data_IF_814126896143
#
_entry.id   IF_814126896143
#
_cell.length_a   1.000
_cell.length_b   1.000
_cell.length_c   1.000
_cell.angle_alpha   90.00
_cell.angle_beta   90.00
_cell.angle_gamma   90.00
#
_symmetry.space_group_name_H-M   'P 1'
#
loop_
_entity.id
_entity.type
_entity.pdbx_description
1 polymer ?
#
# COMPACT_ATOMS: atom_id res chain seq x y z
N UNK A 1 45.64 -32.47 63.48
CA UNK A 1 46.19 -31.47 62.74
C UNK A 1 46.41 -31.99 60.93
N UNK A 2 47.02 -33.25 61.16
CA UNK A 2 47.00 -33.43 60.01
C UNK A 2 45.84 -34.59 59.05
N UNK A 3 44.91 -34.76 59.75
CA UNK A 3 44.01 -35.39 58.86
C UNK A 3 42.91 -34.10 58.61
N UNK A 4 43.42 -32.59 59.34
CA UNK A 4 42.24 -31.55 59.00
C UNK A 4 43.06 -31.05 57.58
N UNK A 5 44.39 -31.38 56.94
CA UNK A 5 44.81 -30.81 56.56
C UNK A 5 44.98 -31.66 55.32
N UNK A 6 44.61 -32.41 55.10
CA UNK A 6 44.37 -34.16 54.52
C UNK A 6 43.16 -33.53 54.03
N UNK A 7 42.24 -33.62 54.64
CA UNK A 7 40.68 -33.10 54.52
C UNK A 7 40.64 -32.11 53.59
N UNK A 8 41.30 -30.70 53.53
CA UNK A 8 41.00 -29.36 53.16
C UNK A 8 41.77 -29.53 51.52
N UNK A 9 43.15 -30.42 51.21
CA UNK A 9 43.89 -30.88 50.37
C UNK A 9 42.27 -31.47 49.59
N UNK A 10 41.73 -32.96 49.48
CA UNK A 10 41.19 -33.16 49.40
C UNK A 10 39.62 -32.76 48.77
N UNK A 11 39.05 -31.76 49.13
CA UNK A 11 37.94 -31.07 49.25
C UNK A 11 38.55 -30.10 48.02
N UNK A 12 39.47 -29.53 48.34
CA UNK A 12 40.01 -28.53 47.33
C UNK A 12 40.25 -29.41 45.80
N UNK A 13 41.29 -30.76 46.08
CA UNK A 13 41.03 -31.34 44.70
C UNK A 13 39.65 -31.55 44.19
N UNK A 14 38.55 -31.87 44.50
CA UNK A 14 37.18 -32.40 44.69
C UNK A 14 36.37 -30.94 43.70
N UNK A 15 36.88 -29.70 44.59
CA UNK A 15 36.69 -28.54 43.86
C UNK A 15 37.32 -27.91 42.36
N UNK A 16 38.51 -28.17 42.14
CA UNK A 16 39.26 -28.23 40.90
C UNK A 16 38.82 -28.95 39.69
N UNK A 17 38.34 -30.36 40.35
CA UNK A 17 37.88 -31.22 39.49
C UNK A 17 36.20 -30.67 38.76
N UNK A 18 35.62 -30.12 39.86
CA UNK A 18 33.99 -29.42 39.33
C UNK A 18 34.61 -28.12 38.55
N UNK A 19 35.11 -27.61 38.94
CA UNK A 19 35.75 -26.44 37.85
C UNK A 19 35.94 -26.60 36.09
N UNK A 20 37.32 -27.74 36.15
CA UNK A 20 36.97 -28.22 35.08
C UNK A 20 36.17 -28.76 34.16
N UNK A 21 34.95 -29.77 34.78
CA UNK A 21 34.17 -30.52 34.06
C UNK A 21 32.81 -29.20 33.78
N UNK A 22 33.37 -27.79 34.95
CA UNK A 22 32.22 -26.81 34.23
C UNK A 22 32.35 -26.23 33.04
N UNK A 23 33.50 -26.01 33.14
CA UNK A 23 34.48 -25.10 31.75
C UNK A 23 34.32 -26.10 30.32
N UNK A 24 34.12 -27.37 30.42
CA UNK A 24 34.29 -27.91 29.27
C UNK A 24 33.22 -28.15 28.86
N UNK A 25 32.22 -28.52 29.55
CA UNK A 25 30.69 -28.47 29.40
C UNK A 25 30.49 -27.03 28.78
N UNK A 26 30.66 -26.34 29.51
CA UNK A 26 30.78 -24.68 28.80
C UNK A 26 31.08 -24.65 27.24
N UNK A 27 32.38 -25.16 27.18
CA UNK A 27 32.69 -25.27 25.96
C UNK A 27 32.39 -25.87 24.74
N UNK A 28 31.94 -27.18 24.82
CA UNK A 28 31.15 -28.09 24.50
C UNK A 28 29.47 -27.13 23.94
N UNK A 29 28.94 -26.83 24.82
CA UNK A 29 27.46 -25.88 25.01
C UNK A 29 27.41 -25.06 23.30
N UNK A 30 28.86 -24.05 23.52
CA UNK A 30 28.96 -23.66 22.74
C UNK A 30 29.42 -23.67 21.23
N UNK A 31 30.65 -24.59 21.73
CA UNK A 31 30.34 -25.97 19.80
C UNK A 31 28.90 -26.20 19.58
N UNK A 32 27.81 -26.17 20.18
CA UNK A 32 26.96 -27.05 19.92
C UNK A 32 26.03 -25.88 19.53
N UNK A 33 25.89 -24.47 19.90
CA UNK A 33 25.41 -23.54 19.16
C UNK A 33 25.78 -22.79 17.82
N UNK A 34 27.26 -22.90 17.81
CA UNK A 34 27.58 -22.90 16.33
C UNK A 34 27.31 -24.12 15.56
N UNK A 35 27.04 -24.57 15.73
CA UNK A 35 26.90 -25.43 14.70
C UNK A 35 25.53 -25.90 14.57
N UNK A 36 24.70 -25.68 15.91
CA UNK A 36 22.93 -24.92 15.43
C UNK A 36 22.22 -23.95 14.37
N UNK A 37 23.62 -23.01 14.47
CA UNK A 37 24.05 -21.42 13.59
C UNK A 37 24.22 -21.99 12.32
N UNK A 38 25.45 -22.67 12.44
CA UNK A 38 25.31 -23.21 10.38
C UNK A 38 24.56 -23.96 10.11
N UNK A 39 24.22 -25.00 10.52
CA UNK A 39 23.07 -25.59 9.91
C UNK A 39 21.64 -24.78 9.76
N UNK A 40 21.08 -23.36 10.65
CA UNK A 40 20.09 -22.80 10.01
C UNK A 40 20.37 -21.78 8.92
N UNK A 41 21.61 -21.24 8.93
CA UNK A 41 21.67 -20.28 8.00
C UNK A 41 22.51 -21.31 6.70
N UNK A 42 22.58 -22.57 6.73
CA UNK A 42 22.75 -23.10 5.56
C UNK A 42 21.16 -23.65 5.15
N UNK A 43 20.02 -24.34 5.90
CA UNK A 43 18.75 -23.95 5.39
C UNK A 43 17.92 -22.96 4.84
N UNK A 44 18.26 -21.46 5.87
CA UNK A 44 18.03 -20.09 5.33
C UNK A 44 18.78 -19.75 3.64
N UNK A 45 19.74 -20.52 3.74
CA UNK A 45 20.09 -19.83 2.19
C UNK A 45 20.02 -20.88 0.70
N UNK A 46 19.59 -22.25 1.31
CA UNK A 46 19.03 -22.82 0.37
C UNK A 46 17.63 -22.61 0.17
N UNK A 47 16.60 -22.55 0.91
CA UNK A 47 15.56 -21.56 0.84
C UNK A 47 15.65 -20.50 -0.12
N UNK A 48 16.44 -19.45 0.31
CA UNK A 48 16.39 -18.10 -0.44
C UNK A 48 16.80 -18.69 -1.77
N UNK A 49 17.85 -19.51 -2.30
CA UNK A 49 18.37 -19.83 -3.23
C UNK A 49 17.15 -20.60 -4.14
N UNK A 50 16.33 -21.23 -3.59
CA UNK A 50 15.00 -22.06 -4.37
C UNK A 50 14.14 -21.19 -4.70
N UNK A 51 14.11 -20.29 -3.49
CA UNK A 51 12.58 -19.47 -3.91
C UNK A 51 13.06 -18.22 -4.99
N UNK A 52 14.18 -18.28 -4.97
CA UNK A 52 14.43 -16.85 -6.17
C UNK A 52 14.66 -17.54 -7.38
N UNK A 53 15.19 -18.82 -7.26
CA UNK A 53 15.01 -19.98 -8.92
C UNK A 53 13.76 -20.09 -9.06
N UNK A 54 12.51 -20.30 -7.98
CA UNK A 54 11.54 -20.89 -8.64
C UNK A 54 10.42 -19.65 -8.81
N UNK A 55 10.60 -18.27 -8.00
CA UNK A 55 10.28 -17.19 -7.92
C UNK A 55 11.16 -15.94 -8.81
N UNK A 56 11.52 -15.90 -9.55
CA UNK A 56 12.77 -14.95 -10.45
C UNK A 56 11.74 -13.44 -9.84
N UNK A 57 12.09 -12.74 -9.72
CA UNK A 57 11.30 -11.18 -9.33
C UNK A 57 11.43 -10.55 -10.85
N UNK A 58 10.16 -10.58 -11.10
CA UNK A 58 9.63 -10.22 -12.16
C UNK A 58 10.09 -8.34 -12.34
N UNK A 59 10.87 -8.53 -12.61
CA UNK A 59 11.54 -6.84 -13.15
C UNK A 59 10.84 -6.56 -13.62
N UNK A 60 9.73 -6.02 -13.12
CA UNK A 60 8.63 -5.36 -13.63
C UNK A 60 9.12 -3.88 -14.45
N UNK A 61 9.50 -4.55 -16.17
CA UNK A 61 9.56 -3.51 -17.34
C UNK A 61 8.47 -2.66 -16.78
N UNK A 62 8.59 -1.43 -16.27
CA UNK A 62 7.52 -0.14 -16.36
C UNK A 62 7.16 -0.06 -17.71
N UNK A 63 6.49 -0.69 -18.76
CA UNK A 63 6.08 0.17 -19.82
C UNK A 63 5.92 1.49 -19.71
N UNK A 64 6.22 2.49 -20.20
CA UNK A 64 6.40 3.84 -19.41
C UNK A 64 4.70 3.79 -20.40
N UNK A 65 3.44 3.89 -19.68
CA UNK A 65 1.94 4.18 -20.03
C UNK A 65 2.07 5.14 -20.96
N UNK A 66 1.45 5.56 -21.78
CA UNK A 66 1.11 7.10 -22.12
C UNK A 66 0.68 7.92 -21.00
N UNK A 67 1.27 8.99 -20.98
CA UNK A 67 0.70 9.66 -20.09
C UNK A 67 -0.60 9.97 -20.33
N UNK A 68 -1.86 9.23 -19.87
CA UNK A 68 -2.90 9.49 -19.72
C UNK A 68 -3.32 10.37 -18.63
N UNK A 69 -3.41 12.02 -18.95
CA UNK A 69 -4.56 13.03 -18.14
C UNK A 69 -5.24 12.17 -17.31
N UNK A 70 -5.65 12.37 -15.91
CA UNK A 70 -6.54 11.92 -15.11
C UNK A 70 -7.78 12.00 -15.46
N UNK A 71 -8.50 13.42 -15.67
CA UNK A 71 -9.61 13.40 -16.01
C UNK A 71 -10.04 12.71 -17.47
N UNK A 72 -9.02 12.42 -18.10
CA UNK A 72 -9.16 11.13 -19.56
C UNK A 72 -9.46 9.85 -19.01
N UNK A 73 -9.02 9.72 -17.60
CA UNK A 73 -8.73 8.07 -17.43
C UNK A 73 -9.78 7.17 -18.12
N UNK A 74 -11.09 7.41 -17.54
CA UNK A 74 -11.96 6.57 -18.12
C UNK A 74 -13.02 7.06 -19.08
N UNK A 75 -12.77 7.65 -19.97
CA UNK A 75 -13.48 8.22 -20.82
C UNK A 75 -13.99 7.51 -22.30
N UNK A 76 -13.22 7.00 -22.79
CA UNK A 76 -13.06 6.01 -23.29
C UNK A 76 -13.77 4.78 -23.04
N UNK A 77 -13.68 4.20 -22.19
CA UNK A 77 -14.31 2.85 -21.20
C UNK A 77 -15.64 3.41 -21.26
N UNK A 78 -16.36 4.46 -20.57
CA UNK A 78 -17.01 5.46 -20.54
C UNK A 78 -18.19 5.76 -21.80
N UNK A 79 -17.73 5.47 -22.72
CA UNK A 79 -18.50 5.44 -24.38
C UNK A 79 -18.83 4.43 -24.34
N UNK A 80 -18.21 2.86 -24.25
CA UNK A 80 -18.10 1.37 -24.45
C UNK A 80 -18.90 1.28 -23.66
N UNK A 81 -19.90 1.32 -22.44
CA UNK A 81 -20.97 0.96 -22.06
C UNK A 81 -21.64 1.14 -22.69
N UNK A 82 -22.46 0.14 -22.51
CA UNK A 82 -24.02 -0.63 -22.63
C UNK A 82 -24.79 -0.58 -21.44
N UNK A 83 -26.17 -0.06 -21.10
CA UNK A 83 -26.72 -0.66 -19.82
C UNK A 83 -27.04 0.08 -18.84
N UNK A 84 -28.34 0.31 -18.75
CA UNK A 84 -28.93 0.90 -17.25
C UNK A 84 -29.24 -0.07 -16.25
N UNK A 85 -28.49 -0.75 -15.40
CA UNK A 85 -28.87 -1.12 -13.90
C UNK A 85 -29.29 0.09 -13.06
N UNK A 86 -30.15 -0.24 -12.89
CA UNK A 86 -30.72 0.18 -10.98
C UNK A 86 -29.28 0.01 -10.11
N UNK A 87 -29.40 1.25 -9.65
CA UNK A 87 -27.88 1.22 -8.77
C UNK A 87 -28.79 1.21 -7.53
N UNK A 88 -27.79 0.54 -6.75
CA UNK A 88 -27.91 -0.51 -4.94
C UNK A 88 -27.43 1.09 -4.29
N UNK A 89 -28.50 0.51 -3.18
CA UNK A 89 -27.58 1.44 -1.95
C UNK A 89 -26.59 1.21 -1.66
N UNK A 90 -25.99 -0.15 -1.60
CA UNK A 90 -25.03 -0.57 -0.96
C UNK A 90 -23.68 -0.62 -2.46
N UNK A 91 -23.52 0.44 -3.36
CA UNK A 91 -22.71 0.77 -3.96
C UNK A 91 -21.90 1.72 -3.73
N UNK A 92 -20.55 1.31 -3.55
CA UNK A 92 -19.60 2.17 -2.82
C UNK A 92 -18.26 2.16 -3.52
N UNK A 93 -17.62 3.31 -4.25
CA UNK A 93 -16.30 3.31 -5.07
C UNK A 93 -15.67 3.67 -4.24
N UNK A 94 -14.15 2.88 -4.60
CA UNK A 94 -13.01 3.34 -3.84
C UNK A 94 -11.70 4.08 -5.25
N UNK A 95 -11.61 5.66 -4.98
CA UNK A 95 -10.57 5.34 -5.79
C UNK A 95 -9.62 6.93 -5.54
N UNK A 96 -8.25 6.63 -5.91
CA UNK A 96 -7.22 6.72 -5.77
C UNK A 96 -6.81 8.16 -6.31
N UNK A 97 -7.62 9.59 -5.81
CA UNK A 97 -6.85 10.57 -7.28
C UNK A 97 -5.47 10.96 -6.88
N UNK A 98 -5.28 12.06 -8.01
CA UNK A 98 -4.13 12.64 -7.92
C UNK A 98 -4.20 13.42 -6.24
N UNK A 99 -4.83 14.49 -6.01
CA UNK A 99 -5.06 15.14 -4.83
C UNK A 99 -5.89 14.27 -3.66
N UNK A 100 -5.76 13.25 -3.77
CA UNK A 100 -6.39 12.16 -2.39
C UNK A 100 -6.89 11.19 -2.48
N UNK A 101 -7.95 10.22 -1.61
CA UNK A 101 -8.72 9.50 -1.69
C UNK A 101 -10.19 10.06 -1.83
N UNK A 102 -11.44 8.94 -2.38
CA UNK A 102 -12.07 9.26 -2.62
C UNK A 102 -13.07 7.88 -2.06
N UNK A 103 -13.90 8.38 -1.57
CA UNK A 103 -14.79 7.09 -1.50
C UNK A 103 -16.32 7.70 -1.73
N UNK A 104 -16.65 7.04 -2.86
CA UNK A 104 -18.50 7.99 -3.80
C UNK A 104 -19.32 6.58 -3.68
N UNK A 105 -20.37 7.31 -3.11
CA UNK A 105 -21.68 6.77 -3.54
C UNK A 105 -22.52 7.70 -4.04
N UNK A 106 -24.09 6.71 -4.81
CA UNK A 106 -24.92 7.55 -5.36
C UNK A 106 -26.13 7.47 -4.44
N UNK A 107 -26.73 8.93 -4.40
CA UNK A 107 -28.25 8.66 -3.44
C UNK A 107 -29.09 9.59 -4.35
N UNK A 108 -29.85 8.35 -4.73
CA UNK A 108 -30.64 8.16 -5.58
C UNK A 108 -32.02 9.19 -5.08
N UNK A 109 -32.35 9.16 -3.99
CA UNK A 109 -33.28 10.11 -3.05
C UNK A 109 -33.30 12.12 -3.78
N UNK A 110 -31.94 11.77 -3.46
CA UNK A 110 -31.32 13.40 -4.02
C UNK A 110 -31.02 13.38 -5.01
N UNK A 111 -30.80 12.56 -6.27
CA UNK A 111 -30.23 12.46 -7.29
C UNK A 111 -28.55 12.95 -7.69
N UNK A 112 -27.90 13.03 -6.32
CA UNK A 112 -26.70 13.53 -6.70
C UNK A 112 -25.62 12.36 -5.84
N UNK A 113 -23.90 12.81 -6.74
CA UNK A 113 -23.00 12.09 -5.91
C UNK A 113 -23.02 12.10 -4.69
N UNK A 114 -22.73 11.28 -3.41
CA UNK A 114 -22.23 11.91 -2.10
C UNK A 114 -20.95 11.20 -1.89
N UNK A 115 -19.85 11.74 -1.61
CA UNK A 115 -18.60 11.42 -1.03
C UNK A 115 -17.85 11.79 0.02
N UNK A 116 -16.92 10.91 0.17
CA UNK A 116 -16.08 11.31 1.60
C UNK A 116 -14.28 11.18 0.49
N UNK A 117 -13.85 12.30 1.42
CA UNK A 117 -12.21 12.70 1.34
C UNK A 117 -11.26 12.62 1.87
N UNK A 118 -9.92 12.46 2.04
CA UNK A 118 -9.55 12.54 2.62
C UNK A 118 -8.70 14.02 2.89
N UNK A 119 -8.58 14.51 1.36
CA UNK A 119 -7.91 16.40 1.10
C UNK A 119 -9.52 16.74 0.37
N UNK A 120 -9.13 17.85 0.13
CA UNK A 120 -10.20 18.88 -0.46
C UNK A 120 -9.99 18.29 -2.56
N UNK A 121 -10.93 18.03 -2.85
CA UNK A 121 -10.67 17.42 -4.57
C UNK A 121 -11.46 18.35 -5.12
N UNK A 122 -11.06 18.51 -6.45
CA UNK A 122 -11.37 19.22 -7.52
C UNK A 122 -12.76 18.87 -8.31
N UNK A 123 -13.07 20.04 -8.37
CA UNK A 123 -14.91 19.14 -9.13
C UNK A 123 -14.10 18.29 -10.56
N UNK A 124 -13.45 18.21 -11.37
CA UNK A 124 -12.85 17.91 -12.85
C UNK A 124 -12.38 16.20 -12.05
N UNK A 125 -11.89 15.93 -10.75
CA UNK A 125 -11.34 14.85 -10.75
C UNK A 125 -12.77 13.85 -9.98
N UNK A 126 -13.53 14.98 -9.30
CA UNK A 126 -14.74 14.32 -8.46
C UNK A 126 -15.47 13.85 -10.47
N UNK A 127 -16.05 14.36 -11.59
CA UNK A 127 -16.39 14.24 -12.52
C UNK A 127 -15.91 12.84 -12.98
N UNK A 128 -14.46 12.72 -12.90
CA UNK A 128 -13.72 11.67 -13.32
C UNK A 128 -13.78 10.13 -12.54
N UNK A 129 -13.74 10.71 -10.87
CA UNK A 129 -14.80 9.41 -10.09
C UNK A 129 -16.28 8.83 -10.37
N UNK A 130 -16.88 9.88 -10.79
CA UNK A 130 -18.38 9.56 -10.87
C UNK A 130 -18.48 9.22 -12.18
N UNK A 131 -17.34 8.80 -13.64
CA UNK A 131 -17.59 8.35 -14.45
C UNK A 131 -17.29 6.82 -13.73
N UNK A 132 -16.12 6.71 -13.17
CA UNK A 132 -15.62 5.29 -12.59
C UNK A 132 -16.75 4.41 -12.20
N UNK A 133 -18.04 5.21 -11.25
CA UNK A 133 -18.93 4.48 -10.35
C UNK A 133 -20.11 4.47 -11.36
N UNK A 134 -20.03 4.74 -12.40
CA UNK A 134 -20.78 4.62 -13.42
C UNK A 134 -20.46 3.70 -14.43
N UNK A 135 -19.37 3.14 -14.59
CA UNK A 135 -19.04 2.33 -15.11
C UNK A 135 -18.77 0.85 -14.39
N UNK A 136 -18.38 0.98 -13.39
CA UNK A 136 -18.29 0.11 -11.86
C UNK A 136 -19.67 -0.90 -11.91
N UNK A 137 -20.92 -0.11 -11.99
CA UNK A 137 -21.78 -0.42 -11.18
C UNK A 137 -22.87 -0.72 -12.62
N UNK A 138 -22.00 -0.25 -13.89
CA UNK A 138 -23.29 0.00 -14.83
C UNK A 138 -24.39 0.68 -14.88
N UNK A 139 -24.48 1.64 -14.40
CA UNK A 139 -25.97 2.50 -14.29
C UNK A 139 -25.54 3.95 -14.73
N UNK A 140 -25.79 3.64 -16.63
CA UNK A 140 -25.04 5.32 -17.29
C UNK A 140 -26.20 6.62 -16.82
N UNK A 141 -27.64 5.62 -17.08
CA UNK A 141 -28.62 6.77 -17.20
C UNK A 141 -28.47 8.07 -15.67
N UNK A 142 -27.69 7.57 -14.97
CA UNK A 142 -27.51 8.51 -13.29
C UNK A 142 -26.74 9.58 -13.87
N UNK A 143 -25.60 9.43 -14.84
CA UNK A 143 -24.73 10.27 -15.00
C UNK A 143 -24.98 11.67 -16.12
N UNK A 144 -24.81 12.61 -15.83
CA UNK A 144 -25.02 13.68 -16.80
C UNK A 144 -23.46 13.70 -17.95
N UNK A 145 -23.55 13.47 -18.98
CA UNK A 145 -22.56 13.89 -20.11
C UNK A 145 -22.74 15.33 -19.63
N UNK A 146 -21.13 15.98 -19.72
CA UNK A 146 -21.07 17.64 -20.38
C UNK A 146 -20.71 17.65 -21.44
N UNK A 147 -21.66 17.97 -22.46
CA UNK A 147 -21.33 18.27 -23.68
C UNK A 147 -21.04 19.83 -24.18
N UNK A 148 -20.26 20.08 -24.71
CA UNK A 148 -19.70 21.56 -25.09
C UNK A 148 -20.78 22.40 -25.32
N UNK A 149 -22.22 21.80 -25.36
CA UNK A 149 -23.32 23.41 -25.46
C UNK A 149 -24.99 23.04 -25.40
N UNK A 150 -24.78 21.45 -24.93
CA UNK A 150 -26.86 20.80 -24.88
C UNK A 150 -26.82 20.73 -23.66
N UNK A 151 -26.39 20.40 -22.89
CA UNK A 151 -26.69 20.11 -21.40
C UNK A 151 -26.60 21.66 -20.14
N UNK A 152 -27.89 21.94 -19.94
CA UNK A 152 -27.91 22.86 -18.70
C UNK A 152 -28.03 22.00 -17.36
N UNK A 153 -27.78 20.91 -17.52
CA UNK A 153 -28.03 20.44 -16.13
C UNK A 153 -26.28 19.33 -16.42
N UNK A 154 -25.84 19.66 -14.69
CA UNK A 154 -24.55 18.78 -14.18
C UNK A 154 -24.58 17.90 -13.25
N UNK A 155 -23.57 16.95 -13.22
CA UNK A 155 -23.89 16.60 -11.75
C UNK A 155 -23.45 16.95 -10.69
N UNK A 156 -24.35 16.59 -9.52
CA UNK A 156 -24.37 17.49 -8.57
C UNK A 156 -23.73 16.47 -7.12
N UNK A 157 -22.65 17.08 -6.95
CA UNK A 157 -21.84 16.62 -5.72
C UNK A 157 -21.86 17.06 -4.47
N UNK A 158 -21.85 15.98 -3.37
CA UNK A 158 -21.77 16.78 -1.88
C UNK A 158 -20.89 15.95 -0.93
N UNK A 159 -20.15 16.95 -0.46
CA UNK A 159 -18.85 16.09 0.52
C UNK A 159 -19.41 16.15 1.72
N UNK A 160 -19.67 15.14 2.12
CA UNK A 160 -20.10 14.70 3.48
C UNK A 160 -19.27 14.30 4.84
N UNK A 161 -18.04 14.41 4.47
CA UNK A 161 -16.84 14.54 5.49
C UNK A 161 -15.95 13.94 5.08
N UNK A 162 -14.48 14.55 5.79
CA UNK A 162 -13.18 14.12 5.82
C UNK A 162 -12.96 12.72 5.99
N UNK A 163 -11.89 12.03 5.67
CA UNK A 163 -11.81 10.25 5.63
C UNK A 163 -10.69 10.23 6.93
N UNK A 164 -10.43 10.24 7.67
CA UNK A 164 -9.28 9.74 8.40
C UNK A 164 -8.22 8.99 7.74
N UNK A 165 -7.11 9.79 7.38
CA UNK A 165 -5.76 9.41 6.31
C UNK A 165 -5.83 8.12 5.85
N UNK A 166 -6.72 7.56 4.60
CA UNK A 166 -6.18 5.86 4.01
C UNK A 166 -4.80 5.94 3.66
N UNK A 167 -3.64 6.38 3.96
CA UNK A 167 -2.40 6.43 3.23
C UNK A 167 -2.14 5.02 2.73
N UNK A 168 -2.57 4.13 3.50
CA UNK A 168 -2.80 2.52 3.39
C UNK A 168 -3.40 2.11 2.27
N UNK A 169 -4.60 2.51 1.93
CA UNK A 169 -5.74 1.89 0.80
C UNK A 169 -4.83 1.71 -0.65
N UNK A 170 -4.42 2.57 -0.98
CA UNK A 170 -3.55 2.43 -2.09
C UNK A 170 -2.09 3.79 -2.63
N UNK A 171 -1.37 3.60 -2.92
CA UNK A 171 -0.13 4.38 -2.53
C UNK A 171 -0.48 5.47 -4.20
N UNK A 172 -1.08 6.43 -4.18
CA UNK A 172 -1.47 7.40 -4.83
C UNK A 172 -0.03 7.41 -6.04
N UNK A 173 -0.19 7.03 -7.22
CA UNK A 173 0.76 7.36 -8.52
C UNK A 173 0.56 8.57 -8.75
N UNK A 174 1.99 9.45 -8.22
CA UNK A 174 1.96 10.79 -8.73
C UNK A 174 2.71 10.28 -9.63
N UNK A 175 2.73 10.05 -10.56
CA UNK A 175 3.25 10.04 -11.91
C UNK A 175 2.53 10.29 -13.05
N UNK A 176 1.00 10.61 -12.46
CA UNK A 176 0.29 10.75 -13.45
C UNK A 176 -0.46 12.08 -13.76
N UNK A 177 -0.10 13.41 -12.77
CA UNK A 177 -0.17 14.67 -12.71
C UNK A 177 0.80 15.55 -13.64
N UNK A 178 0.53 16.28 -14.91
CA UNK A 178 1.13 17.51 -15.18
C UNK A 178 2.19 18.37 -13.69
N UNK A 179 3.69 17.99 -14.38
CA UNK A 179 4.88 18.00 -13.72
C UNK A 179 4.69 19.31 -13.18
N UNK A 180 3.90 20.32 -14.11
CA UNK A 180 3.45 21.56 -13.43
C UNK A 180 2.32 21.70 -11.92
N UNK A 181 1.56 21.01 -12.24
CA UNK A 181 0.47 20.82 -11.19
C UNK A 181 1.10 20.18 -10.10
N UNK A 182 2.43 19.36 -9.67
CA UNK A 182 3.14 19.07 -8.74
C UNK A 182 4.18 19.87 -8.11
N UNK A 183 4.47 20.98 -8.64
CA UNK A 183 5.58 22.03 -8.54
C UNK A 183 5.10 22.73 -7.46
N UNK A 184 5.95 22.88 -6.27
CA UNK A 184 5.37 23.14 -5.45
C UNK A 184 4.92 25.03 -5.18
N UNK A 185 4.96 25.89 -4.32
CA UNK A 185 4.77 27.40 -5.04
C UNK A 185 5.97 28.10 -5.23
N UNK A 186 7.06 27.23 -4.38
CA UNK A 186 8.42 27.79 -4.07
C UNK A 186 9.09 27.56 -5.79
N UNK A 187 9.05 26.31 -5.86
CA UNK A 187 9.38 25.81 -7.31
C UNK A 187 8.83 26.70 -8.46
N UNK A 188 7.52 27.03 -8.32
CA UNK A 188 6.83 27.44 -9.55
C UNK A 188 7.97 29.10 -9.23
N UNK A 189 8.29 30.01 -8.55
CA UNK A 189 8.52 30.75 -8.13
C UNK A 189 9.81 30.74 -8.66
N UNK A 190 10.74 29.85 -9.04
CA UNK A 190 12.29 30.01 -9.30
C UNK A 190 12.46 29.49 -10.82
N UNK A 191 11.09 29.09 -11.38
CA UNK A 191 10.45 29.11 -13.01
C UNK A 191 10.77 30.80 -13.69
N UNK A 192 12.33 31.02 -13.61
CA UNK A 192 12.44 32.58 -14.32
C UNK A 192 11.56 32.71 -16.05
N UNK A 193 10.74 33.09 -16.37
CA UNK A 193 10.17 33.33 -17.73
C UNK A 193 11.76 34.24 -18.36
#
# INVERSE_FOLDING_TARGET
MFELIAFFLFVSQIQNISLIYAVEIQLFKQKLQNVARTFRNKTVNLYHSWYTYFYPEQKTIKKESPIVIYENKYKEKFLTIEGDRKTNLNNILFEATPNGNVIMFYNSEKARFEFYSDKTIPFRFLETVARKYVIVFQCKNIYIEQTNGKNKKTNVFSHLGKLANYSFLQKVEKHVTNKKMIMSFKEFKNMKL
#
